data_IF_626485368959
#
_entry.id   IF_626485368959
#
_cell.length_a   1.000
_cell.length_b   1.000
_cell.length_c   1.000
_cell.angle_alpha   90.00
_cell.angle_beta   90.00
_cell.angle_gamma   90.00
#
_symmetry.space_group_name_H-M   'P 1'
#
loop_
_entity.id
_entity.type
_entity.pdbx_description
1 polymer ?
#
# COMPACT_ATOMS: atom_id res chain seq x y z
N UNK A 1 8.73 -43.48 30.38
CA UNK A 1 9.12 -41.96 30.24
C UNK A 1 8.70 -42.06 28.90
N UNK A 2 7.16 -41.59 28.50
CA UNK A 2 6.23 -41.11 26.89
C UNK A 2 6.83 -40.02 27.10
N UNK A 3 7.92 -39.86 25.89
CA UNK A 3 7.53 -38.40 25.47
C UNK A 3 7.00 -38.25 24.69
N UNK A 4 5.64 -37.31 25.15
CA UNK A 4 4.57 -36.74 24.16
C UNK A 4 5.12 -35.69 23.23
N UNK A 5 5.01 -36.27 21.98
CA UNK A 5 5.48 -35.95 20.60
C UNK A 5 4.74 -34.37 20.86
N UNK A 6 5.52 -33.28 21.07
CA UNK A 6 5.31 -31.82 20.81
C UNK A 6 4.57 -31.37 19.72
N UNK A 7 2.78 -31.63 19.55
CA UNK A 7 2.25 -31.57 18.52
C UNK A 7 2.82 -29.31 18.12
N UNK A 8 3.71 -29.57 17.79
CA UNK A 8 3.85 -28.13 16.49
C UNK A 8 2.99 -28.24 15.51
N UNK A 9 1.95 -27.74 16.12
CA UNK A 9 0.43 -27.65 14.88
C UNK A 9 0.62 -26.91 13.76
N UNK A 10 0.39 -27.28 12.38
CA UNK A 10 1.04 -26.74 11.54
C UNK A 10 0.54 -24.95 11.45
N UNK A 11 -0.89 -24.25 12.50
CA UNK A 11 -0.59 -23.09 12.78
C UNK A 11 0.95 -22.27 13.55
N UNK A 12 1.13 -22.66 14.31
CA UNK A 12 2.29 -22.34 14.65
C UNK A 12 3.35 -21.92 13.90
N UNK A 13 3.89 -22.75 12.92
CA UNK A 13 4.80 -23.04 11.77
C UNK A 13 4.15 -21.95 10.68
N UNK A 14 2.97 -21.50 10.51
CA UNK A 14 2.72 -20.32 9.60
C UNK A 14 3.01 -18.95 10.46
N UNK A 15 2.33 -18.34 11.83
CA UNK A 15 2.49 -18.05 12.20
C UNK A 15 3.99 -17.34 12.88
N UNK A 16 4.96 -18.27 12.99
CA UNK A 16 6.46 -18.06 12.77
C UNK A 16 6.89 -17.85 11.79
N UNK A 17 5.98 -18.31 10.34
CA UNK A 17 6.70 -17.74 9.12
C UNK A 17 6.71 -16.41 9.00
N UNK A 18 5.46 -15.66 9.30
CA UNK A 18 4.33 -14.35 9.00
C UNK A 18 5.55 -13.58 9.80
N UNK A 19 5.83 -13.67 11.27
CA UNK A 19 6.45 -13.27 12.28
C UNK A 19 8.25 -12.76 11.42
N UNK A 20 8.68 -13.87 11.14
CA UNK A 20 9.94 -14.40 10.70
C UNK A 20 10.09 -13.01 9.37
N UNK A 21 9.60 -13.46 8.43
CA UNK A 21 8.70 -12.56 7.35
C UNK A 21 8.86 -11.19 7.97
N UNK A 22 7.78 -10.49 9.16
CA UNK A 22 8.08 -9.13 9.26
C UNK A 22 9.44 -8.80 9.75
N UNK A 23 10.12 -9.61 10.58
CA UNK A 23 11.56 -9.26 11.54
C UNK A 23 12.50 -9.04 10.29
N UNK A 24 12.81 -10.05 9.59
CA UNK A 24 13.08 -9.52 8.03
C UNK A 24 13.44 -8.49 7.20
N UNK A 25 11.82 -8.00 6.88
CA UNK A 25 11.47 -6.77 6.59
C UNK A 25 12.16 -5.91 7.25
N UNK A 26 11.81 -5.93 8.83
CA UNK A 26 12.38 -4.77 9.44
C UNK A 26 13.97 -5.11 9.78
N UNK A 27 14.34 -5.85 9.85
CA UNK A 27 16.21 -5.35 9.49
C UNK A 27 16.71 -4.76 8.49
N UNK A 28 16.17 -5.39 6.93
CA UNK A 28 16.20 -4.65 6.11
C UNK A 28 15.85 -3.29 5.90
N UNK A 29 14.68 -2.93 6.68
CA UNK A 29 14.52 -1.32 6.46
C UNK A 29 15.40 -0.54 7.31
N UNK A 30 15.64 -1.30 8.04
CA UNK A 30 16.70 -0.75 9.54
C UNK A 30 17.99 -1.04 8.98
N UNK A 31 19.13 -1.63 8.01
CA UNK A 31 19.83 -1.60 7.57
C UNK A 31 20.16 -0.96 6.74
N UNK A 32 18.51 -0.32 5.50
CA UNK A 32 19.19 0.56 4.38
C UNK A 32 18.92 2.17 4.98
N UNK A 33 19.01 2.27 6.10
CA UNK A 33 19.44 3.58 6.66
C UNK A 33 21.14 3.75 6.60
N UNK A 34 22.05 2.80 6.14
CA UNK A 34 23.27 2.50 5.69
C UNK A 34 23.30 3.31 4.63
N UNK A 35 22.82 3.16 3.79
CA UNK A 35 22.78 3.31 2.06
C UNK A 35 22.42 4.90 1.99
N UNK A 36 22.98 5.57 1.16
CA UNK A 36 22.99 7.09 0.60
C UNK A 36 22.06 7.00 -0.44
N UNK A 37 21.55 8.35 -0.56
CA UNK A 37 20.88 8.28 -1.79
C UNK A 37 21.48 8.67 -2.95
N UNK A 38 21.54 8.06 -4.27
CA UNK A 38 20.17 7.60 -5.01
C UNK A 38 19.54 6.22 -4.68
N UNK A 39 21.22 5.32 -4.14
CA UNK A 39 20.78 3.91 -4.06
C UNK A 39 20.35 3.53 -2.68
N UNK A 40 19.55 4.70 -2.20
CA UNK A 40 18.16 4.22 -1.27
C UNK A 40 17.22 3.24 -2.15
N UNK A 41 16.70 3.86 -3.19
CA UNK A 41 15.56 3.59 -3.99
C UNK A 41 15.88 2.11 -4.91
N UNK A 42 16.77 1.86 -4.47
CA UNK A 42 17.21 0.22 -5.21
C UNK A 42 16.91 -1.01 -4.04
N UNK A 43 16.94 -0.18 -2.92
CA UNK A 43 17.07 -1.33 -1.66
C UNK A 43 15.70 -1.49 -1.15
N UNK A 44 14.71 -0.01 -1.75
CA UNK A 44 13.32 -0.19 -1.32
C UNK A 44 12.83 -1.30 -2.53
N UNK A 45 12.99 -0.96 -3.56
CA UNK A 45 12.62 -2.11 -4.40
C UNK A 45 13.07 -3.28 -4.53
N UNK A 46 14.29 -3.70 -4.07
CA UNK A 46 14.56 -5.20 -3.80
C UNK A 46 14.11 -5.49 -2.60
N UNK A 47 13.77 -4.99 -1.33
CA UNK A 47 13.08 -5.28 -0.36
C UNK A 47 11.59 -5.26 -0.19
N UNK A 48 10.75 -4.52 -1.76
CA UNK A 48 9.49 -5.08 -1.94
C UNK A 48 9.39 -6.37 -2.25
N UNK A 49 10.39 -6.42 -3.11
CA UNK A 49 10.32 -7.48 -4.09
C UNK A 49 10.72 -9.16 -3.24
N UNK A 50 11.47 -8.88 -2.27
CA UNK A 50 11.95 -9.80 -1.39
C UNK A 50 10.32 -9.90 -0.25
N UNK A 51 9.95 -8.73 0.07
CA UNK A 51 8.34 -8.87 0.87
C UNK A 51 7.41 -9.62 0.35
N UNK A 52 7.53 -9.43 -1.40
CA UNK A 52 6.35 -9.76 -2.58
C UNK A 52 6.72 -11.55 -2.60
N UNK A 53 7.94 -11.79 -2.55
CA UNK A 53 8.19 -13.48 -3.02
C UNK A 53 7.79 -13.93 -1.80
N UNK A 54 8.44 -13.59 -0.59
CA UNK A 54 7.95 -14.04 1.09
C UNK A 54 6.51 -14.01 1.29
N UNK A 55 5.80 -13.08 1.22
CA UNK A 55 4.35 -12.67 0.97
C UNK A 55 3.82 -13.74 0.15
N UNK A 56 3.71 -14.23 -1.14
CA UNK A 56 3.20 -14.99 -2.00
C UNK A 56 3.68 -16.35 -0.81
N UNK A 57 4.53 -17.01 -0.56
CA UNK A 57 4.73 -17.91 0.30
C UNK A 57 3.91 -18.21 1.70
N UNK A 58 4.20 -17.33 2.31
CA UNK A 58 3.22 -17.00 3.39
C UNK A 58 1.82 -17.50 3.24
N UNK A 59 0.86 -15.97 2.64
CA UNK A 59 -0.50 -16.26 2.31
C UNK A 59 -0.58 -17.69 1.53
N UNK A 60 0.43 -18.38 0.81
CA UNK A 60 -0.19 -19.64 0.49
C UNK A 60 -0.23 -20.48 1.43
N UNK A 61 0.83 -20.45 2.69
CA UNK A 61 0.54 -21.78 3.52
C UNK A 61 -0.54 -21.38 4.54
N UNK A 62 -0.79 -20.10 5.20
CA UNK A 62 -2.35 -19.71 4.97
C UNK A 62 -3.48 -20.10 4.76
N UNK A 63 -3.58 -20.16 3.25
CA UNK A 63 -4.93 -20.45 2.38
C UNK A 63 -5.17 -21.48 2.71
N UNK A 64 -3.79 -22.54 2.82
CA UNK A 64 -3.58 -24.14 2.78
C UNK A 64 -4.08 -24.76 3.82
N UNK A 65 -3.79 -23.76 5.05
CA UNK A 65 -4.24 -24.27 6.51
C UNK A 65 -5.87 -24.00 6.50
N UNK A 66 -6.12 -23.05 6.47
CA UNK A 66 -7.79 -22.48 6.51
C UNK A 66 -8.42 -23.50 5.66
N UNK A 67 -8.29 -24.24 4.83
CA UNK A 67 -8.80 -25.40 3.94
C UNK A 67 -8.80 -26.90 4.64
N UNK A 68 -7.62 -27.21 5.49
CA UNK A 68 -7.11 -28.37 5.82
C UNK A 68 -7.89 -28.29 7.71
N UNK A 69 -8.68 -27.14 8.29
CA UNK A 69 -8.72 -27.06 9.63
C UNK A 69 -9.83 -27.80 10.04
N UNK A 70 -10.72 -28.48 8.80
CA UNK A 70 -11.69 -29.62 9.68
C UNK A 70 -12.76 -28.62 10.25
N UNK A 71 -12.73 -27.41 10.41
CA UNK A 71 -14.09 -26.48 10.84
C UNK A 71 -15.07 -26.78 10.03
N UNK A 72 -16.11 -27.26 9.87
CA UNK A 72 -17.73 -27.54 9.50
C UNK A 72 -17.81 -25.98 8.47
N UNK A 73 -17.56 -26.46 7.28
CA UNK A 73 -17.74 -25.18 6.31
C UNK A 73 -18.96 -25.27 6.85
N UNK A 74 -19.02 -23.10 6.85
CA UNK A 74 -20.55 -22.84 6.57
C UNK A 74 -21.21 -23.17 5.30
N UNK A 75 -22.24 -24.17 5.98
CA UNK A 75 -22.90 -24.90 5.22
C UNK A 75 -23.02 -24.34 3.63
N UNK A 76 -22.59 -25.33 2.53
CA UNK A 76 -23.20 -24.28 1.19
C UNK A 76 -22.31 -23.94 0.28
N UNK A 77 -21.36 -23.67 0.09
CA UNK A 77 -20.25 -22.56 -0.64
C UNK A 77 -19.19 -24.28 -1.23
N UNK A 78 -19.43 -24.51 -2.46
CA UNK A 78 -18.45 -25.24 -3.09
C UNK A 78 -17.31 -25.08 -2.92
N UNK A 79 -16.48 -26.06 -2.70
CA UNK A 79 -15.16 -26.08 -2.71
C UNK A 79 -14.50 -25.62 -3.93
N UNK A 80 -14.49 -24.45 -4.04
CA UNK A 80 -13.87 -23.91 -5.23
C UNK A 80 -12.53 -24.15 -5.30
N UNK A 81 -12.03 -24.80 -6.45
CA UNK A 81 -10.25 -25.31 -6.54
C UNK A 81 -9.06 -24.15 -6.10
N UNK A 82 -8.53 -24.04 -5.98
CA UNK A 82 -6.98 -23.60 -5.44
C UNK A 82 -6.73 -22.61 -6.36
N UNK A 83 -7.75 -21.86 -6.37
CA UNK A 83 -7.73 -20.62 -7.00
C UNK A 83 -6.00 -19.63 -6.32
N UNK A 84 -5.22 -19.75 -7.00
CA UNK A 84 -4.21 -19.24 -6.38
C UNK A 84 -3.96 -17.77 -5.81
N UNK A 85 -3.11 -17.16 -4.73
CA UNK A 85 -2.94 -16.16 -4.09
C UNK A 85 -3.04 -14.84 -5.22
N UNK A 86 -4.04 -13.71 -4.98
CA UNK A 86 -4.34 -12.84 -5.64
C UNK A 86 -2.77 -12.50 -5.44
N UNK A 87 -2.35 -11.80 -6.23
CA UNK A 87 -0.53 -10.76 -6.49
C UNK A 87 -1.33 -9.27 -5.73
N UNK A 88 -2.48 -8.71 -5.65
CA UNK A 88 -3.56 -8.00 -4.81
C UNK A 88 -2.79 -7.93 -3.95
N UNK A 89 -3.21 -9.17 -2.97
CA UNK A 89 -3.14 -8.98 -1.55
C UNK A 89 -1.44 -8.41 -1.16
N UNK A 90 -0.98 -8.60 -1.99
CA UNK A 90 0.99 -8.30 -1.52
C UNK A 90 1.27 -6.51 -1.94
N UNK A 91 0.02 -5.96 -2.38
CA UNK A 91 0.41 -4.46 -2.61
C UNK A 91 0.09 -3.68 -1.42
N UNK A 92 -0.70 -4.06 -0.17
CA UNK A 92 -0.85 -3.17 0.96
C UNK A 92 0.70 -3.48 1.38
N UNK A 93 0.93 -4.69 2.23
CA UNK A 93 2.22 -4.89 2.67
C UNK A 93 3.40 -4.20 2.02
N UNK A 94 3.47 -4.69 0.37
CA UNK A 94 4.55 -4.08 -0.32
C UNK A 94 4.84 -2.20 -0.18
N UNK A 95 3.72 -1.80 -0.44
CA UNK A 95 3.89 0.11 0.20
C UNK A 95 4.00 0.56 1.12
N UNK A 96 4.06 0.07 2.22
CA UNK A 96 3.92 -0.49 3.61
C UNK A 96 5.76 -0.59 3.99
N UNK A 97 6.16 -1.43 3.37
CA UNK A 97 7.77 -1.95 3.78
C UNK A 97 8.29 -0.72 2.56
N UNK A 98 8.06 -0.07 1.31
CA UNK A 98 8.48 0.79 0.85
C UNK A 98 8.65 1.63 1.68
N UNK A 99 7.38 2.31 2.02
CA UNK A 99 7.10 3.46 3.27
C UNK A 99 8.04 3.50 4.08
N UNK A 100 8.47 2.48 5.18
CA UNK A 100 9.72 2.13 6.05
C UNK A 100 10.69 2.55 6.06
N UNK A 101 10.94 2.17 4.72
CA UNK A 101 12.55 2.78 3.90
C UNK A 101 12.95 4.09 4.10
N UNK A 102 11.85 5.14 3.40
CA UNK A 102 11.75 6.23 3.86
C UNK A 102 11.28 7.01 4.85
N UNK A 103 10.42 6.59 5.61
CA UNK A 103 9.68 6.93 6.90
C UNK A 103 10.90 7.06 8.17
N UNK A 104 11.56 5.47 8.39
CA UNK A 104 12.87 5.79 8.87
C UNK A 104 14.06 6.49 9.09
N UNK A 105 14.24 7.83 7.99
CA UNK A 105 15.26 8.10 7.74
C UNK A 105 14.92 9.69 8.27
N UNK A 106 13.24 9.79 8.86
CA UNK A 106 13.17 10.88 9.14
C UNK A 106 13.54 11.16 10.56
N UNK A 107 13.55 9.98 11.15
CA UNK A 107 13.40 10.06 12.46
C UNK A 107 15.20 9.85 12.86
N UNK A 108 15.36 10.99 13.66
CA UNK A 108 16.65 10.80 14.52
C UNK A 108 17.93 9.96 15.17
N UNK A 109 18.38 9.78 14.76
CA UNK A 109 19.35 7.93 15.15
C UNK A 109 19.16 8.08 16.62
N UNK A 110 18.71 7.25 17.75
CA UNK A 110 18.61 7.43 19.02
C UNK A 110 17.24 6.80 19.62
N UNK A 111 16.76 7.18 20.80
CA UNK A 111 15.68 6.11 21.40
C UNK A 111 14.20 6.08 20.48
N UNK A 112 14.08 7.34 19.57
CA UNK A 112 13.25 7.18 18.96
C UNK A 112 12.88 6.84 17.26
N UNK A 113 13.83 5.69 17.25
CA UNK A 113 14.38 4.97 16.31
C UNK A 113 13.41 3.22 16.64
N UNK A 114 13.35 2.75 17.88
CA UNK A 114 12.63 1.67 18.07
C UNK A 114 11.32 1.81 18.46
N UNK A 115 10.25 3.05 18.24
CA UNK A 115 9.14 2.91 18.63
C UNK A 115 8.86 2.79 16.89
N UNK A 116 9.27 3.54 16.40
CA UNK A 116 9.17 4.31 14.30
C UNK A 116 9.18 2.72 14.24
N UNK A 117 10.46 2.04 14.36
CA UNK A 117 10.38 0.66 14.03
C UNK A 117 9.62 -0.66 14.16
N UNK A 118 9.07 -0.17 15.20
CA UNK A 118 8.15 -0.89 16.34
C UNK A 118 6.34 -0.44 15.65
N UNK A 119 6.25 0.72 14.84
CA UNK A 119 5.43 1.14 14.23
C UNK A 119 5.20 0.19 12.57
N UNK A 120 6.48 0.87 11.75
CA UNK A 120 6.41 -0.17 10.59
C UNK A 120 6.10 -1.30 11.03
N UNK A 121 6.53 -2.58 11.63
CA UNK A 121 6.55 -3.58 12.08
C UNK A 121 5.30 -4.06 12.13
N UNK A 122 4.43 -3.44 13.10
CA UNK A 122 2.79 -3.27 13.37
C UNK A 122 1.99 -3.62 12.26
N UNK A 123 2.46 -2.31 11.03
CA UNK A 123 2.14 -1.93 9.91
C UNK A 123 1.96 -2.72 8.75
N UNK A 124 3.24 -3.87 8.98
CA UNK A 124 3.39 -4.61 8.01
C UNK A 124 2.46 -5.73 8.01
N UNK A 125 2.59 -6.25 9.92
CA UNK A 125 2.24 -7.31 10.34
C UNK A 125 0.79 -7.23 9.91
N UNK A 126 0.15 -5.73 10.38
CA UNK A 126 -1.10 -5.74 10.58
C UNK A 126 -2.17 -5.41 8.78
N UNK A 127 -1.52 -5.31 7.48
CA UNK A 127 -1.33 -5.34 6.80
C UNK A 127 -1.51 -6.90 6.32
N UNK A 128 -0.40 -7.83 6.34
CA UNK A 128 -0.31 -9.21 6.12
C UNK A 128 -1.67 -10.13 6.87
N UNK A 129 -1.66 -9.81 7.94
CA UNK A 129 -2.99 -10.41 8.66
C UNK A 129 -4.41 -9.77 8.23
N UNK A 130 -5.28 -8.39 8.37
CA UNK A 130 -5.90 -8.70 6.97
C UNK A 130 -6.05 -9.07 5.52
N UNK A 131 -4.72 -9.20 5.02
CA UNK A 131 -4.96 -9.34 3.74
C UNK A 131 -4.89 -11.21 3.69
N UNK A 132 -4.66 -11.55 4.30
CA UNK A 132 -4.82 -12.94 4.89
C UNK A 132 -6.14 -13.46 5.01
N UNK A 133 -6.69 -12.98 6.06
CA UNK A 133 -7.86 -12.67 5.79
C UNK A 133 -9.45 -12.66 4.97
N UNK A 134 -8.94 -11.73 4.33
CA UNK A 134 -9.64 -11.63 2.88
C UNK A 134 -9.35 -12.53 2.30
N UNK A 135 -7.97 -13.01 1.87
CA UNK A 135 -7.75 -14.26 1.01
C UNK A 135 -8.37 -15.38 1.65
N UNK A 136 -8.54 -16.02 2.72
CA UNK A 136 -9.21 -16.78 3.46
C UNK A 136 -10.92 -16.82 3.44
N UNK A 137 -11.46 -15.44 3.70
CA UNK A 137 -13.00 -14.99 3.80
C UNK A 137 -13.61 -14.48 2.31
N UNK A 138 -13.45 -14.94 1.77
CA UNK A 138 -13.75 -14.56 -0.08
C UNK A 138 -15.41 -14.45 -0.10
N UNK A 139 -15.94 -14.59 0.92
CA UNK A 139 -17.54 -14.65 0.40
C UNK A 139 -18.32 -13.38 0.82
N UNK A 140 -18.18 -12.78 2.29
CA UNK A 140 -18.63 -11.79 2.90
C UNK A 140 -17.72 -11.06 3.65
N UNK A 141 -16.42 -10.13 3.20
CA UNK A 141 -15.94 -9.13 4.59
C UNK A 141 -17.41 -8.34 5.53
N UNK A 142 -17.45 -8.52 6.88
CA UNK A 142 -18.32 -7.77 7.57
C UNK A 142 -17.85 -6.10 7.11
N UNK A 143 -18.84 -5.34 7.59
CA UNK A 143 -18.36 -3.89 7.55
C UNK A 143 -17.50 -3.17 8.79
N UNK A 144 -17.26 -4.07 9.33
CA UNK A 144 -15.86 -4.01 10.40
C UNK A 144 -15.30 -3.61 9.54
N UNK A 145 -14.31 -4.96 9.03
CA UNK A 145 -13.67 -5.84 8.09
C UNK A 145 -13.32 -4.32 7.25
N UNK A 146 -14.44 -3.90 6.09
CA UNK A 146 -14.10 -2.90 5.62
C UNK A 146 -13.79 -1.57 5.89
N UNK A 147 -14.27 -0.93 7.05
CA UNK A 147 -13.88 -0.32 7.63
C UNK A 147 -12.53 0.06 7.94
N UNK A 148 -12.01 -1.16 8.37
CA UNK A 148 -10.57 -1.32 8.96
C UNK A 148 -9.26 -1.30 7.95
N UNK A 149 -9.75 -1.78 6.83
CA UNK A 149 -9.14 -2.03 5.51
C UNK A 149 -8.76 -1.03 4.78
N UNK A 150 -9.94 -0.25 5.36
CA UNK A 150 -10.19 1.42 4.50
C UNK A 150 -9.26 2.16 5.17
N UNK A 151 -8.71 1.81 6.46
CA UNK A 151 -8.24 2.72 7.60
C UNK A 151 -7.02 2.37 7.20
N UNK A 152 -6.42 1.19 6.84
CA UNK A 152 -5.49 1.05 6.75
C UNK A 152 -4.62 1.00 5.48
N UNK A 153 -5.63 1.53 4.31
CA UNK A 153 -5.22 1.65 2.60
C UNK A 153 -4.96 3.32 3.04
N UNK A 154 -5.98 4.48 3.92
CA UNK A 154 -5.25 5.49 4.17
C UNK A 154 -4.17 5.84 4.91
N UNK A 155 -4.06 5.16 5.91
CA UNK A 155 -2.56 4.85 6.97
C UNK A 155 -1.77 4.73 5.98
N UNK A 156 -1.51 3.56 4.91
CA UNK A 156 -0.30 2.95 3.92
C UNK A 156 -0.40 4.42 3.28
N UNK A 157 -1.60 4.92 2.18
CA UNK A 157 -0.99 6.07 1.84
C UNK A 157 -0.28 7.29 2.36
N UNK A 158 -0.74 7.44 3.47
CA UNK A 158 0.21 8.83 4.07
C UNK A 158 1.43 8.00 4.42
N UNK A 159 1.71 6.73 5.02
CA UNK A 159 3.23 6.15 5.07
C UNK A 159 4.01 6.60 3.65
N UNK A 160 3.15 5.79 2.87
CA UNK A 160 4.00 5.95 1.58
C UNK A 160 4.73 7.54 1.20
N UNK A 161 3.28 8.31 1.07
CA UNK A 161 3.86 9.69 0.50
C UNK A 161 4.94 10.25 1.41
N UNK A 162 4.98 9.88 2.78
CA UNK A 162 6.09 10.38 3.74
C UNK A 162 7.02 9.99 3.20
N UNK A 163 7.23 8.34 3.10
CA UNK A 163 8.07 7.22 2.97
C UNK A 163 8.92 8.25 1.47
N UNK A 164 8.18 8.42 0.22
CA UNK A 164 8.42 9.48 -1.08
C UNK A 164 9.61 10.43 -0.74
N UNK A 165 8.83 11.16 0.13
CA UNK A 165 8.97 12.68 0.42
C UNK A 165 10.43 12.59 0.49
N UNK A 166 10.89 11.45 2.27
CA UNK A 166 11.66 11.00 2.88
C UNK A 166 13.20 10.57 2.04
N UNK A 167 12.39 10.17 1.08
CA UNK A 167 13.35 9.30 0.04
C UNK A 167 14.93 10.21 -0.52
N UNK A 168 14.03 11.58 -0.94
CA UNK A 168 14.85 12.50 -1.57
C UNK A 168 16.29 13.02 -0.98
N UNK A 169 17.18 13.13 -2.38
CA UNK A 169 18.39 13.88 -1.66
C UNK A 169 18.53 15.04 -1.17
N UNK A 170 18.59 15.35 -0.31
CA UNK A 170 18.99 16.96 -0.33
C UNK A 170 18.08 17.36 1.04
N UNK A 171 16.63 16.36 1.51
CA UNK A 171 15.84 16.59 1.48
C UNK A 171 14.14 17.27 1.04
N UNK A 172 13.66 17.85 2.04
CA UNK A 172 12.17 18.66 1.03
C UNK A 172 12.73 20.13 0.65
N UNK A 173 12.85 20.03 -0.19
CA UNK A 173 13.73 21.19 -1.11
C UNK A 173 14.69 21.18 -2.03
N UNK A 174 15.51 20.05 -2.25
CA UNK A 174 16.45 20.01 -3.09
C UNK A 174 15.85 19.76 -4.59
N UNK A 175 17.02 20.47 -5.27
CA UNK A 175 16.33 20.60 -6.79
C UNK A 175 17.04 18.89 -7.58
N UNK A 176 16.41 18.00 -7.55
CA UNK A 176 16.15 16.96 -8.57
C UNK A 176 15.31 16.45 -9.44
N UNK A 177 15.45 16.52 -11.06
CA UNK A 177 14.56 16.78 -12.24
C UNK A 177 12.94 15.91 -11.31
N UNK A 178 12.30 17.05 -11.05
CA UNK A 178 11.09 17.01 -10.10
C UNK A 178 9.97 15.86 -10.03
N UNK A 179 9.95 15.09 -11.33
CA UNK A 179 9.08 14.24 -12.25
C UNK A 179 9.08 12.93 -11.53
N UNK A 180 10.27 12.35 -10.59
CA UNK A 180 10.40 10.71 -10.60
C UNK A 180 9.48 10.94 -9.10
N UNK A 181 9.55 12.10 -8.16
CA UNK A 181 8.57 12.42 -7.21
C UNK A 181 7.35 12.36 -7.36
N UNK A 182 6.74 12.70 -8.21
CA UNK A 182 5.48 13.46 -8.66
C UNK A 182 5.43 11.25 -8.97
N UNK A 183 5.72 10.93 -9.90
CA UNK A 183 5.60 9.58 -10.48
C UNK A 183 5.54 8.71 -9.09
N UNK A 184 6.18 8.51 -8.27
CA UNK A 184 6.36 7.66 -7.12
C UNK A 184 4.99 7.88 -6.03
N UNK A 185 4.91 8.91 -6.20
CA UNK A 185 3.45 9.10 -5.33
C UNK A 185 2.20 8.68 -6.37
N UNK A 186 1.98 9.24 -7.40
CA UNK A 186 1.26 8.34 -8.70
C UNK A 186 1.08 7.19 -8.22
N UNK A 187 2.68 6.40 -8.45
CA UNK A 187 2.79 4.82 -8.55
C UNK A 187 2.16 3.86 -7.01
N UNK A 188 2.29 4.56 -5.94
CA UNK A 188 1.65 4.53 -4.80
C UNK A 188 -0.08 4.57 -4.41
N UNK A 189 -0.15 5.84 -5.20
CA UNK A 189 -1.97 6.19 -5.23
C UNK A 189 -2.18 4.89 -6.21
N UNK A 190 -1.61 4.75 -7.56
CA UNK A 190 -2.49 3.64 -8.05
C UNK A 190 -2.75 2.26 -7.95
N UNK A 191 -1.20 1.95 -6.74
CA UNK A 191 -1.24 0.49 -6.36
C UNK A 191 -2.31 0.38 -5.34
N UNK A 192 -2.71 1.17 -4.45
CA UNK A 192 -3.34 1.58 -3.42
C UNK A 192 -4.83 1.60 -3.74
N UNK A 193 -5.59 2.41 -4.95
CA UNK A 193 -6.46 2.40 -5.44
C UNK A 193 -7.16 1.27 -6.67
N UNK A 194 -6.12 0.51 -6.82
CA UNK A 194 -6.02 -0.64 -7.45
C UNK A 194 -6.73 -1.33 -6.21
N UNK A 195 -5.78 -1.97 -5.24
CA UNK A 195 -6.30 -2.79 -4.36
C UNK A 195 -7.76 -2.55 -3.64
N UNK A 196 -7.76 -0.88 -3.39
CA UNK A 196 -9.20 -0.97 -3.15
C UNK A 196 -10.39 -0.78 -4.11
N UNK A 197 -9.92 -1.15 -5.13
CA UNK A 197 -11.04 -1.13 -6.25
C UNK A 197 -11.33 -2.76 -6.55
N UNK A 198 -10.30 -3.26 -6.68
CA UNK A 198 -10.21 -4.94 -6.70
C UNK A 198 -10.77 -5.30 -6.15
N UNK A 199 -11.23 -5.04 -3.91
CA UNK A 199 -12.01 -5.65 -3.57
C UNK A 199 -13.58 -5.36 -3.95
N UNK A 200 -13.74 -4.19 -4.64
CA UNK A 200 -15.85 -3.30 -5.05
C UNK A 200 -15.79 -4.28 -5.96
N UNK A 201 -14.81 -4.40 -7.03
CA UNK A 201 -15.03 -4.68 -8.62
C UNK A 201 -14.73 -5.92 -8.75
N UNK A 202 -15.23 -6.86 -10.00
CA UNK A 202 -15.03 -7.89 -10.19
C UNK A 202 -14.15 -8.59 -11.64
N UNK A 203 -14.15 -7.16 -12.54
CA UNK A 203 -12.93 -6.79 -13.36
C UNK A 203 -11.57 -6.19 -13.37
N UNK A 204 -10.85 -6.87 -13.70
CA UNK A 204 -9.51 -6.12 -13.54
C UNK A 204 -9.28 -5.36 -14.16
N UNK A 205 -10.12 -4.78 -14.86
CA UNK A 205 -10.05 -3.51 -16.43
C UNK A 205 -10.17 -2.69 -15.65
N UNK A 206 -11.50 -2.88 -14.69
CA UNK A 206 -12.26 -1.86 -14.45
C UNK A 206 -11.66 -1.40 -13.02
N UNK A 207 -11.05 -1.86 -11.75
CA UNK A 207 -10.37 -1.84 -11.10
C UNK A 207 -8.64 -1.17 -11.75
N UNK A 208 -7.91 -1.54 -12.76
CA UNK A 208 -7.01 -0.65 -13.29
C UNK A 208 -7.15 0.43 -13.63
N UNK A 209 -7.98 0.72 -14.71
CA UNK A 209 -8.60 2.18 -14.76
C UNK A 209 -9.18 3.21 -13.79
N UNK A 210 -9.63 2.24 -12.54
CA UNK A 210 -10.19 3.46 -10.92
C UNK A 210 -8.79 3.59 -10.40
N UNK A 211 -7.88 2.74 -10.38
CA UNK A 211 -6.67 2.78 -9.96
C UNK A 211 -5.43 4.02 -10.76
N UNK A 212 -5.81 3.40 -12.14
CA UNK A 212 -5.30 5.16 -13.12
C UNK A 212 -6.06 6.72 -12.76
N UNK A 213 -7.22 6.71 -12.34
CA UNK A 213 -7.49 7.96 -11.78
C UNK A 213 -6.86 8.28 -10.52
N UNK A 214 -6.81 7.32 -9.87
CA UNK A 214 -6.36 7.43 -8.08
C UNK A 214 -4.48 8.12 -8.17
N UNK A 215 -3.69 7.72 -9.41
CA UNK A 215 -2.80 7.66 -9.25
C UNK A 215 -2.22 9.17 -10.23
N UNK A 216 -3.45 9.41 -11.67
CA UNK A 216 -3.46 11.16 -12.06
C UNK A 216 -3.45 11.67 -10.55
N UNK A 217 -4.99 11.87 -10.09
CA UNK A 217 -5.36 12.74 -9.13
C UNK A 217 -4.23 12.56 -8.19
N UNK A 218 -3.28 12.08 -7.49
CA UNK A 218 -2.73 12.47 -6.79
C UNK A 218 -1.18 13.13 -7.54
N UNK A 219 -0.79 12.41 -8.56
CA UNK A 219 0.37 12.76 -9.28
C UNK A 219 0.00 14.41 -9.62
N UNK A 220 -1.44 14.86 -10.06
CA UNK A 220 -2.04 16.40 -10.52
C UNK A 220 -1.34 17.49 -9.21
N UNK A 221 -1.85 16.57 -7.91
CA UNK A 221 -2.02 17.33 -6.43
C UNK A 221 -0.61 17.27 -6.33
N UNK A 222 0.49 16.39 -6.03
CA UNK A 222 1.68 16.44 -5.78
C UNK A 222 2.37 17.39 -6.78
N UNK A 223 2.47 17.39 -8.02
CA UNK A 223 3.02 18.66 -9.24
C UNK A 223 2.45 19.98 -8.45
N UNK A 224 1.11 20.10 -8.08
CA UNK A 224 0.61 21.09 -8.00
C UNK A 224 1.38 21.79 -6.68
N UNK A 225 1.36 20.95 -5.25
CA UNK A 225 1.99 20.62 -4.36
C UNK A 225 3.42 21.67 -3.92
N UNK A 226 4.01 20.80 -5.40
CA UNK A 226 5.81 21.47 -5.26
C UNK A 226 6.16 23.03 -5.94
N UNK A 227 4.63 22.77 -7.14
CA UNK A 227 4.87 24.60 -7.68
C UNK A 227 4.57 25.51 -6.50
N UNK A 228 3.80 25.23 -5.49
CA UNK A 228 3.55 26.19 -4.56
C UNK A 228 4.34 26.02 -3.20
N UNK A 229 5.35 25.51 -3.26
CA UNK A 229 6.40 25.73 -2.19
C UNK A 229 6.21 25.17 -0.57
N UNK A 230 5.11 24.37 -0.86
CA UNK A 230 4.31 24.03 0.47
C UNK A 230 5.56 23.30 1.56
N UNK A 231 5.24 23.82 2.59
CA UNK A 231 6.07 22.56 3.62
C UNK A 231 6.18 21.79 3.53
N UNK A 232 7.01 20.81 4.02
CA UNK A 232 7.26 19.33 3.37
C UNK A 232 6.45 18.44 4.10
N UNK A 233 6.00 18.64 5.00
CA UNK A 233 5.13 17.92 6.00
C UNK A 233 3.98 17.80 5.35
N UNK A 234 3.53 19.09 4.92
CA UNK A 234 2.09 19.33 4.59
C UNK A 234 1.67 18.80 3.39
N UNK A 235 3.03 18.44 2.51
CA UNK A 235 2.33 18.11 0.84
C UNK A 235 2.01 16.42 1.30
N UNK A 236 2.70 15.38 2.32
CA UNK A 236 2.03 14.25 2.38
C UNK A 236 0.84 14.28 3.21
N UNK A 237 0.17 14.54 3.91
CA UNK A 237 -0.97 15.20 4.71
C UNK A 237 -2.01 15.37 3.57
N UNK A 238 -1.76 16.60 2.51
CA UNK A 238 -2.54 17.08 1.63
C UNK A 238 -2.80 15.75 0.45
N UNK A 239 -2.06 15.18 -0.13
CA UNK A 239 -2.03 14.28 -0.71
C UNK A 239 -3.01 12.58 -0.45
N UNK A 240 -2.55 12.57 0.65
CA UNK A 240 -3.83 11.73 1.56
C UNK A 240 -5.06 12.26 1.62
N UNK A 241 -5.29 13.49 1.74
CA UNK A 241 -6.76 13.69 1.89
C UNK A 241 -7.15 13.80 0.60
N UNK A 242 -6.11 14.00 -1.00
CA UNK A 242 -7.03 13.93 -1.99
C UNK A 242 -7.33 12.29 -2.60
N UNK A 243 -5.98 11.61 -1.61
CA UNK A 243 -6.61 10.43 -2.07
C UNK A 243 -7.74 9.45 -1.90
N UNK A 244 -7.75 9.90 -0.08
CA UNK A 244 -8.97 9.97 0.57
C UNK A 244 -10.54 10.59 0.02
N UNK A 245 -10.66 11.74 -0.18
CA UNK A 245 -11.97 12.51 -0.96
C UNK A 245 -11.90 11.24 -1.92
N UNK A 246 -11.12 11.65 -2.95
CA UNK A 246 -11.39 10.50 -4.03
C UNK A 246 -11.87 9.05 -4.22
N UNK A 247 -11.44 8.53 -3.10
CA UNK A 247 -12.08 7.05 -2.61
C UNK A 247 -13.21 7.13 -2.47
N UNK A 248 -13.82 8.17 -1.70
CA UNK A 248 -14.86 8.32 -0.90
C UNK A 248 -15.89 9.22 -2.07
N UNK A 249 -15.42 9.81 -2.68
CA UNK A 249 -16.56 9.90 -3.86
C UNK A 249 -16.44 8.55 -4.97
N UNK A 250 -15.41 8.14 -5.14
CA UNK A 250 -15.51 6.63 -5.79
C UNK A 250 -16.40 5.55 -5.15
N UNK A 251 -16.58 5.87 -3.89
CA UNK A 251 -17.49 4.74 -2.81
C UNK A 251 -19.11 5.30 -3.01
N UNK A 252 -19.80 6.27 -3.33
CA UNK A 252 -20.39 7.13 -3.17
C UNK A 252 -21.54 6.73 -4.38
N UNK A 253 -20.94 6.28 -5.38
CA UNK A 253 -21.13 6.27 -6.55
C UNK A 253 -21.44 5.11 -7.12
N UNK A 254 -21.75 3.76 -6.75
CA UNK A 254 -22.47 2.89 -7.12
C UNK A 254 -23.48 2.85 -8.03
N UNK A 255 -24.53 3.36 -7.89
CA UNK A 255 -25.76 3.48 -8.33
C UNK A 255 -25.74 4.53 -9.86
N UNK A 256 -24.83 5.09 -9.17
CA UNK A 256 -24.75 6.43 -10.79
C UNK A 256 -23.87 6.13 -11.79
N UNK A 257 -23.54 4.80 -12.31
CA UNK A 257 -22.23 4.13 -13.09
C UNK A 257 -22.89 4.27 -14.56
N UNK A 258 -23.94 4.55 -14.94
CA UNK A 258 -25.20 4.26 -16.43
C UNK A 258 -24.74 5.35 -17.22
N UNK A 259 -24.84 6.87 -16.73
CA UNK A 259 -24.34 7.95 -17.36
C UNK A 259 -23.21 8.85 -17.51
N UNK A 260 -23.05 9.58 -18.52
CA UNK A 260 -22.42 10.63 -18.94
C UNK A 260 -21.21 12.07 -17.69
N UNK A 261 -21.27 11.21 -16.68
CA UNK A 261 -20.74 11.80 -15.29
C UNK A 261 -19.31 11.66 -15.15
N UNK A 262 -18.53 10.18 -15.72
CA UNK A 262 -17.54 9.37 -15.42
C UNK A 262 -16.87 10.18 -16.71
N UNK A 263 -17.01 10.53 -17.64
CA UNK A 263 -16.21 11.39 -18.92
C UNK A 263 -15.99 12.37 -18.58
N UNK A 264 -17.09 13.03 -18.39
CA UNK A 264 -16.61 14.57 -17.51
C UNK A 264 -15.67 14.44 -16.60
N UNK A 265 -15.57 13.72 -15.75
CA UNK A 265 -14.89 13.51 -14.67
C UNK A 265 -12.92 13.27 -14.86
N UNK A 266 -13.74 12.30 -16.41
CA UNK A 266 -11.78 12.10 -16.71
C UNK A 266 -11.69 13.27 -17.63
N UNK A 267 -12.14 13.86 -18.32
CA UNK A 267 -11.77 15.54 -18.68
C UNK A 267 -11.77 16.29 -18.00
N UNK A 268 -12.41 16.10 -16.82
CA UNK A 268 -11.82 17.43 -15.80
C UNK A 268 -10.48 17.08 -15.17
N UNK A 269 -9.92 15.95 -14.92
CA UNK A 269 -8.92 15.44 -14.22
C UNK A 269 -7.39 16.22 -15.35
N UNK A 270 -8.04 15.83 -16.25
CA UNK A 270 -7.06 16.02 -18.09
C UNK A 270 -6.80 17.21 -18.14
N UNK A 271 -7.59 17.88 -18.24
CA UNK A 271 -7.92 19.69 -17.85
C UNK A 271 -7.71 20.49 -16.71
N UNK A 272 -7.36 19.63 -15.57
CA UNK A 272 -6.63 20.47 -14.15
C UNK A 272 -5.20 19.90 -14.76
N UNK A 273 -5.13 18.39 -14.99
CA UNK A 273 -3.52 18.18 -15.20
C UNK A 273 -2.49 18.99 -16.24
N UNK A 274 -3.34 19.60 -17.09
CA UNK A 274 -2.87 19.97 -18.24
C UNK A 274 -2.72 21.12 -17.69
N UNK A 275 -3.55 22.18 -16.77
CA UNK A 275 -3.51 23.10 -16.41
C UNK A 275 -1.92 23.33 -15.58
N UNK A 276 -1.94 22.51 -14.44
CA UNK A 276 -1.22 22.24 -13.32
C UNK A 276 0.15 22.68 -14.36
N UNK A 277 0.56 21.45 -15.35
CA UNK A 277 2.08 20.77 -15.85
C UNK A 277 2.02 22.06 -16.73
N UNK A 278 1.27 22.90 -17.46
CA UNK A 278 1.33 24.50 -18.40
C UNK A 278 2.18 25.86 -17.39
N UNK A 279 1.05 24.86 -15.89
CA UNK A 279 1.39 26.30 -14.59
C UNK A 279 2.57 26.03 -14.22
N UNK A 280 3.26 25.01 -14.16
CA UNK A 280 4.42 24.75 -13.58
C UNK A 280 5.85 24.79 -14.60
N UNK A 281 5.56 24.77 -16.34
CA UNK A 281 6.05 25.28 -16.68
C UNK A 281 6.23 26.76 -17.23
N UNK A 282 5.87 27.45 -16.62
CA UNK A 282 5.39 29.04 -17.56
C UNK A 282 6.03 29.93 -15.89
N UNK A 283 5.63 28.74 -14.74
CA UNK A 283 6.29 29.61 -13.60
C UNK A 283 8.19 29.78 -13.48
N UNK A 284 8.58 30.84 -13.44
CA UNK A 284 9.60 31.06 -13.58
C UNK A 284 10.58 30.29 -11.84
N UNK A 285 10.98 29.31 -12.22
CA UNK A 285 11.85 29.07 -10.42
C UNK A 285 13.04 30.13 -10.39
#
# INVERSE_FOLDING_TARGET
MTGSPAVSGPALDVELARRDLVLTSLVGIGLSRLVEPPAVWLVAVLLVAALVVGGLQVLADESAEGLGSGLPSRRGVPSRESLGIPVEALILPAVVTFAGVGAVRIVPVGLWLVPAMAAVALLVDRCLAIEAQIVVDRGSLSDDDRRAVLATVVLVAFAGFVGVAAMVPGGPGASIDDWWLVGADGAIAFLLGYRAAALRVVTVRVAAWSAATYGAAVAIGASAMQAATLPPLLAPALLTLVFYLWGTFHASSSDRRRHSGWLRQTLMLVVLGIVVLTWNLLSPN
#
